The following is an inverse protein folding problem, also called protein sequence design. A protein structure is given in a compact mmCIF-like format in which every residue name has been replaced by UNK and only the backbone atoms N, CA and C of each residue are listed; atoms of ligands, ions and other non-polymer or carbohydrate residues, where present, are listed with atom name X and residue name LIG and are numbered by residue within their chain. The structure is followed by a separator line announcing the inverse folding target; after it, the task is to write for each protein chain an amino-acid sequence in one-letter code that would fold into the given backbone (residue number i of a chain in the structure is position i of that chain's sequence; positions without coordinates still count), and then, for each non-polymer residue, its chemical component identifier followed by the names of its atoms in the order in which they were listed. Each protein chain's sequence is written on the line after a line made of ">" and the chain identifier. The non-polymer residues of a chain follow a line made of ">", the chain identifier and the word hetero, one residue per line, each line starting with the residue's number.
data_IF_937784981356
#
_entry.id   IF_937784981356
#
_cell.length_a   1.000
_cell.length_b   1.000
_cell.length_c   1.000
_cell.angle_alpha   90.00
_cell.angle_beta   90.00
_cell.angle_gamma   90.00
#
_symmetry.space_group_name_H-M   'P 1'
#
loop_
_entity.id
_entity.type
_entity.pdbx_description
1 polymer ?
#
# COMPACT_ATOMS: atom_id res chain seq x y z
N UNK A 1 -4.47 8.92 12.50
CA UNK A 1 -3.25 8.00 11.32
C UNK A 1 -2.70 8.62 9.78
N UNK A 2 -1.84 8.27 9.78
CA UNK A 2 -1.16 8.91 8.90
C UNK A 2 -0.36 7.95 7.86
N UNK A 3 -1.05 7.16 7.04
CA UNK A 3 -0.67 5.85 5.90
C UNK A 3 -1.76 5.93 4.98
N UNK A 4 -1.26 4.92 3.93
CA UNK A 4 -1.77 5.04 2.54
C UNK A 4 -3.23 4.61 2.20
N UNK A 5 -4.00 4.66 1.29
CA UNK A 5 -5.15 4.05 1.16
C UNK A 5 -5.38 2.39 1.98
N UNK A 6 -4.68 1.95 2.88
CA UNK A 6 -4.52 0.71 3.84
C UNK A 6 -5.04 1.03 5.25
N UNK A 7 -5.39 2.78 4.93
CA UNK A 7 -5.77 3.76 6.57
C UNK A 7 -7.28 3.04 7.09
N UNK A 8 -8.09 2.80 6.09
CA UNK A 8 -9.72 2.25 6.19
C UNK A 8 -9.88 0.90 7.23
N UNK A 9 -8.86 0.23 5.89
CA UNK A 9 -8.99 -1.13 6.62
C UNK A 9 -8.39 -1.42 8.11
N UNK A 10 -7.43 -0.92 8.40
CA UNK A 10 -6.20 -0.83 9.88
C UNK A 10 -7.15 -0.16 10.38
N UNK A 11 -8.00 0.65 10.22
CA UNK A 11 -8.88 1.54 11.46
C UNK A 11 -10.02 0.23 11.97
N UNK A 12 -10.81 -0.57 10.79
CA UNK A 12 -11.82 -1.44 10.97
C UNK A 12 -11.46 -2.53 11.67
N UNK A 13 -10.21 -2.87 11.76
CA UNK A 13 -9.54 -3.90 12.56
C UNK A 13 -9.02 -3.21 13.95
N UNK A 14 -8.57 -1.91 14.35
CA UNK A 14 -8.80 -1.83 15.77
C UNK A 14 -10.26 -1.42 16.44
N UNK A 15 -11.38 -0.80 15.61
CA UNK A 15 -12.36 -0.64 16.08
C UNK A 15 -12.64 -2.03 16.67
N UNK A 16 -12.25 -3.64 16.01
CA UNK A 16 -12.56 -4.76 17.00
C UNK A 16 -11.89 -4.91 18.75
N UNK A 17 -10.94 -3.55 18.85
CA UNK A 17 -10.77 -3.55 20.51
C UNK A 17 -11.69 -2.53 21.18
N UNK A 18 -12.58 -3.11 21.98
CA UNK A 18 -13.24 -1.82 22.64
C UNK A 18 -12.48 -1.03 23.24
N UNK A 19 -11.23 -1.87 24.29
CA UNK A 19 -9.96 -1.21 24.86
C UNK A 19 -9.49 0.19 23.72
N UNK A 20 -9.22 -0.15 22.58
CA UNK A 20 -8.57 0.82 21.70
C UNK A 20 -9.82 2.01 22.01
N UNK A 21 -11.12 1.58 21.62
CA UNK A 21 -12.20 2.39 21.12
C UNK A 21 -12.51 3.34 22.44
N UNK A 22 -12.19 2.79 23.61
CA UNK A 22 -12.41 3.45 24.93
C UNK A 22 -11.51 4.77 25.06
N UNK A 23 -10.21 4.00 24.73
CA UNK A 23 -8.78 5.18 24.44
C UNK A 23 -8.55 6.14 23.84
N UNK A 24 -8.53 6.01 22.39
CA UNK A 24 -8.55 6.77 21.59
C UNK A 24 -9.73 7.01 20.61
N UNK A 25 -10.04 8.46 19.69
CA UNK A 25 -10.61 8.51 18.71
C UNK A 25 -9.74 8.69 17.50
N UNK A 26 -9.92 8.00 16.54
CA UNK A 26 -9.36 8.51 15.55
C UNK A 26 -10.65 8.76 14.31
N UNK A 27 -10.26 10.26 13.65
CA UNK A 27 -11.04 10.71 12.61
C UNK A 27 -9.77 10.52 11.35
N UNK A 28 -10.62 9.51 10.61
CA UNK A 28 -9.86 9.19 9.15
C UNK A 28 -10.30 11.03 8.26
N UNK A 29 -11.33 11.58 8.24
CA UNK A 29 -11.53 12.51 7.86
C UNK A 29 -10.89 14.18 7.92
N UNK A 30 -10.20 14.20 8.62
CA UNK A 30 -9.28 15.05 9.23
C UNK A 30 -8.06 15.71 8.37
N UNK A 31 -7.43 14.13 8.41
CA UNK A 31 -6.00 13.59 7.16
C UNK A 31 -6.19 13.08 6.11
N UNK A 32 -5.71 13.59 5.16
CA UNK A 32 -5.87 12.72 3.73
C UNK A 32 -4.82 11.24 3.73
N UNK A 33 -5.24 10.22 3.35
CA UNK A 33 -4.21 9.44 2.94
C UNK A 33 -2.36 9.91 2.57
N UNK A 34 -1.93 9.58 2.60
CA UNK A 34 -0.20 10.31 2.76
C UNK A 34 0.10 10.51 1.48
N UNK A 35 -0.03 9.71 0.32
CA UNK A 35 -0.16 9.70 -1.35
C UNK A 35 -0.90 10.64 -1.64
N UNK A 36 -2.25 10.89 -1.25
CA UNK A 36 -3.18 12.04 -1.43
C UNK A 36 -2.37 13.36 -0.89
N UNK A 37 -1.78 13.37 0.45
CA UNK A 37 -1.35 14.37 1.02
C UNK A 37 -0.08 14.83 0.31
N UNK A 38 1.20 14.07 -0.31
CA UNK A 38 2.12 14.23 -1.08
C UNK A 38 1.46 15.19 -2.16
N UNK A 39 0.31 14.68 -3.05
CA UNK A 39 -0.26 14.85 -4.39
C UNK A 39 -0.68 16.69 -4.47
N UNK A 40 -1.38 16.91 -3.15
CA UNK A 40 -2.13 18.04 -2.62
C UNK A 40 -1.23 18.60 -2.09
N UNK A 41 -0.58 18.81 -1.84
CA UNK A 41 0.76 19.54 -0.71
C UNK A 41 0.07 19.69 0.66
N UNK A 42 -1.03 19.08 0.92
CA UNK A 42 -1.44 19.04 2.13
C UNK A 42 -0.24 18.74 3.58
N UNK A 43 -0.23 19.69 4.01
CA UNK A 43 0.55 19.96 5.45
C UNK A 43 -0.72 19.62 6.53
N UNK A 44 -0.33 18.72 7.28
CA UNK A 44 -1.12 18.63 8.38
C UNK A 44 -1.09 19.57 9.32
N UNK A 45 -2.24 20.22 10.10
CA UNK A 45 -2.70 21.48 10.60
C UNK A 45 -1.66 21.60 12.02
N UNK A 46 -1.06 22.19 12.52
CA UNK A 46 -0.52 21.86 13.64
C UNK A 46 -1.31 21.49 15.03
N UNK A 47 -2.63 22.46 14.93
CA UNK A 47 -3.45 22.06 16.01
C UNK A 47 -3.52 20.55 15.72
N UNK A 48 -4.01 19.99 15.26
CA UNK A 48 -3.94 18.41 15.00
C UNK A 48 -2.98 17.96 15.37
N UNK A 49 -1.84 18.05 15.23
CA UNK A 49 -0.45 17.16 15.55
C UNK A 49 -0.26 18.09 16.98
N UNK A 50 -0.51 19.31 17.50
CA UNK A 50 0.01 19.31 18.83
C UNK A 50 -1.34 18.01 20.06
N UNK A 51 -2.22 18.02 19.65
CA UNK A 51 -3.21 17.14 20.42
C UNK A 51 -3.42 15.77 20.00
N UNK A 52 -1.94 15.15 19.21
CA UNK A 52 -2.10 13.88 18.79
C UNK A 52 -1.08 12.81 19.78
N UNK A 53 -2.13 11.89 20.29
CA UNK A 53 -1.51 10.91 21.53
C UNK A 53 -1.13 9.80 21.28
N UNK A 54 -1.50 9.49 20.06
CA UNK A 54 -1.54 8.27 19.28
C UNK A 54 -1.36 8.77 17.79
N UNK A 55 0.36 8.26 17.05
CA UNK A 55 0.47 8.33 15.37
C UNK A 55 0.59 7.16 15.12
N UNK A 56 -0.12 6.44 14.41
CA UNK A 56 -0.18 5.40 13.53
C UNK A 56 0.43 5.69 11.86
N UNK A 57 1.82 5.49 11.52
CA UNK A 57 2.35 5.56 10.46
C UNK A 57 2.67 4.79 9.33
N UNK A 58 2.62 4.97 8.06
CA UNK A 58 3.81 4.73 7.30
C UNK A 58 5.10 5.03 6.86
N UNK A 59 6.14 5.29 7.11
CA UNK A 59 7.77 6.30 7.21
C UNK A 59 7.60 6.49 5.39
N UNK A 60 7.75 7.95 5.25
CA UNK A 60 8.00 8.23 4.02
C UNK A 60 9.11 9.30 4.21
N UNK A 61 9.76 9.50 2.92
CA UNK A 61 11.26 10.29 2.98
C UNK A 61 11.12 11.72 3.37
N UNK A 62 12.54 11.89 3.59
CA UNK A 62 12.89 13.55 3.85
C UNK A 62 12.28 14.59 2.48
N UNK A 63 12.31 13.84 1.18
CA UNK A 63 12.29 14.77 -0.09
C UNK A 63 10.51 15.13 -0.46
N UNK A 64 9.40 14.15 0.83
CA UNK A 64 8.42 15.06 0.49
C UNK A 64 8.19 16.21 1.90
N UNK A 65 9.10 16.57 2.09
CA UNK A 65 9.08 17.89 3.12
C UNK A 65 8.31 17.58 4.15
N UNK A 66 7.36 18.44 4.12
CA UNK A 66 6.10 18.92 5.02
C UNK A 66 5.01 17.87 5.17
N UNK A 67 5.41 16.79 3.85
CA UNK A 67 4.30 15.38 4.44
C UNK A 67 5.30 14.72 4.99
N UNK A 68 6.86 14.67 4.76
CA UNK A 68 7.68 13.64 5.79
C UNK A 68 7.35 13.28 6.90
N UNK A 69 7.74 11.87 7.19
CA UNK A 69 7.33 11.42 8.97
C UNK A 69 8.80 12.33 9.95
N UNK A 70 9.72 12.53 9.60
CA UNK A 70 10.67 13.43 10.06
C UNK A 70 9.60 14.87 10.08
N UNK A 71 9.32 15.59 9.59
CA UNK A 71 8.80 16.61 10.09
C UNK A 71 7.62 16.42 10.48
N UNK A 72 6.43 15.45 10.98
CA UNK A 72 5.25 15.28 11.69
C UNK A 72 5.92 15.25 12.84
N UNK A 73 6.85 13.81 12.75
CA UNK A 73 7.49 13.40 13.98
C UNK A 73 7.42 15.02 14.81
N UNK A 74 8.32 15.67 14.39
CA UNK A 74 9.32 16.59 15.35
C UNK A 74 8.12 17.84 15.37
N UNK A 75 7.09 17.50 14.83
CA UNK A 75 5.58 18.80 15.38
C UNK A 75 4.88 17.70 16.72
N UNK A 76 5.04 16.73 16.95
CA UNK A 76 4.46 15.86 17.93
C UNK A 76 4.62 16.27 19.46
N UNK A 77 3.84 16.22 20.38
CA UNK A 77 3.96 16.06 21.71
C UNK A 77 4.93 15.30 22.12
N UNK A 78 5.88 15.34 23.31
CA UNK A 78 6.79 14.57 23.89
C UNK A 78 6.34 13.52 24.52
N UNK A 79 5.11 13.46 24.65
CA UNK A 79 3.74 12.33 25.30
C UNK A 79 3.10 11.72 24.32
N UNK A 80 3.49 12.09 22.84
CA UNK A 80 2.83 11.26 21.92
C UNK A 80 3.06 9.74 21.44
N UNK A 81 2.68 8.74 21.68
CA UNK A 81 3.03 7.60 21.06
C UNK A 81 2.78 7.36 20.04
N UNK A 82 4.18 7.14 18.95
CA UNK A 82 4.53 6.64 17.70
C UNK A 82 4.47 5.20 16.86
N UNK A 83 3.57 4.97 16.30
CA UNK A 83 4.04 3.23 15.84
C UNK A 83 4.04 3.41 14.11
N UNK A 84 5.03 2.90 13.63
CA UNK A 84 5.48 2.46 12.25
C UNK A 84 5.06 1.35 12.14
N UNK A 85 4.12 1.07 10.74
CA UNK A 85 4.19 0.23 9.93
C UNK A 85 5.16 -0.03 8.62
N UNK A 86 5.22 -1.11 8.10
CA UNK A 86 5.45 -1.05 6.84
C UNK A 86 4.46 -0.69 5.65
N UNK A 87 4.56 -0.15 4.27
CA UNK A 87 3.88 -0.14 3.09
C UNK A 87 3.43 -1.48 3.30
N UNK A 88 2.34 -2.40 2.75
CA UNK A 88 1.79 -3.58 2.72
C UNK A 88 1.82 -3.76 1.14
N UNK A 89 2.47 -4.82 0.46
CA UNK A 89 2.60 -4.66 -0.66
C UNK A 89 3.11 -7.07 -0.78
N UNK A 90 2.13 -7.25 -1.76
CA UNK A 90 2.24 -8.34 -1.93
C UNK A 90 1.85 -9.48 -3.46
N UNK A 91 2.91 -9.47 -4.31
CA UNK A 91 2.68 -9.93 -5.34
C UNK A 91 2.47 -11.27 -5.75
N UNK A 92 2.58 -12.12 -4.69
CA UNK A 92 2.46 -13.70 -4.46
C UNK A 92 1.25 -14.23 -5.31
N UNK A 93 -0.31 -13.12 -4.89
CA UNK A 93 -1.36 -13.99 -5.63
C UNK A 93 -1.39 -13.38 -7.08
N UNK A 94 -0.83 -12.61 -7.20
CA UNK A 94 -1.23 -11.43 -8.29
C UNK A 94 0.42 -10.84 -9.26
N UNK A 95 0.89 -12.10 -9.80
CA UNK A 95 2.44 -11.92 -10.20
C UNK A 95 2.69 -10.84 -11.50
N UNK A 96 1.37 -10.74 -12.03
CA UNK A 96 1.30 -10.39 -13.28
C UNK A 96 1.34 -9.02 -13.05
N UNK A 97 0.69 -8.20 -11.95
CA UNK A 97 -0.26 -7.28 -11.47
C UNK A 97 1.25 -5.74 -12.00
N UNK A 98 0.64 -4.71 -12.66
CA UNK A 98 1.41 -3.65 -13.09
C UNK A 98 0.81 -2.48 -13.30
N UNK A 99 0.95 -1.12 -13.60
CA UNK A 99 0.27 -0.04 -13.97
C UNK A 99 -0.29 -0.25 -15.23
N UNK A 100 -1.06 0.56 -15.41
CA UNK A 100 -1.42 0.13 -17.23
C UNK A 100 -0.60 1.33 -17.92
N UNK A 101 0.24 1.30 -18.64
CA UNK A 101 0.62 2.70 -19.50
C UNK A 101 -0.40 2.91 -20.72
N UNK A 102 -0.98 2.18 -20.95
CA UNK A 102 -2.50 2.92 -22.05
C UNK A 102 -3.72 3.24 -21.14
N UNK A 103 -3.44 3.55 -19.95
CA UNK A 103 -4.60 4.51 -18.70
C UNK A 103 -4.19 5.68 -19.34
N UNK A 104 -5.52 6.55 -20.28
CA UNK A 104 -5.28 7.77 -20.62
C UNK A 104 -6.23 8.35 -19.04
N UNK A 105 -5.29 9.07 -18.42
CA UNK A 105 -5.93 9.67 -16.83
C UNK A 105 -6.88 10.97 -17.86
N UNK A 106 -8.23 10.79 -16.99
CA UNK A 106 -9.32 12.00 -17.45
C UNK A 106 -8.29 13.11 -16.53
N UNK A 107 -9.06 14.26 -16.68
CA UNK A 107 -8.75 15.72 -16.31
C UNK A 107 -9.31 15.73 -14.88
N UNK A 108 -10.13 14.77 -14.48
CA UNK A 108 -10.56 14.60 -13.32
C UNK A 108 -9.71 13.42 -12.35
N UNK A 109 -8.98 12.68 -12.68
CA UNK A 109 -8.61 11.33 -12.21
C UNK A 109 -7.17 11.38 -12.61
N UNK A 110 -6.38 10.99 -11.36
CA UNK A 110 -5.01 11.21 -10.76
C UNK A 110 -4.68 9.55 -11.38
N UNK A 111 -5.46 8.95 -11.87
CA UNK A 111 -5.85 7.58 -11.99
C UNK A 111 -5.83 6.33 -12.96
N UNK A 112 -7.10 7.67 -13.42
CA UNK A 112 -7.62 7.23 -15.01
C UNK A 112 -8.46 6.52 -14.16
N UNK A 113 -9.52 5.61 -15.37
CA UNK A 113 -10.39 4.70 -15.38
C UNK A 113 -10.00 3.36 -14.82
N UNK A 114 -8.97 3.07 -15.55
CA UNK A 114 -8.18 1.50 -15.50
C UNK A 114 -6.50 1.18 -15.03
N UNK A 115 -6.23 2.31 -13.69
CA UNK A 115 -5.26 2.18 -12.98
C UNK A 115 -4.12 1.14 -13.39
N UNK A 116 -4.38 0.03 -13.34
CA UNK A 116 -3.72 -1.11 -13.40
C UNK A 116 -3.54 -1.85 -14.28
N UNK A 117 -2.65 -2.65 -14.59
CA UNK A 117 -2.49 -3.52 -15.75
C UNK A 117 -2.36 -5.28 -15.55
N UNK A 118 -1.72 -5.70 -16.38
CA UNK A 118 -0.88 -6.55 -16.66
C UNK A 118 -0.04 -6.64 -17.22
N UNK A 119 1.28 -7.12 -16.62
CA UNK A 119 2.36 -6.68 -17.08
C UNK A 119 2.80 -7.94 -18.87
N UNK A 120 1.85 -9.15 -19.03
CA UNK A 120 1.97 -9.80 -20.18
C UNK A 120 0.92 -9.15 -20.57
N UNK A 121 -0.07 -9.22 -20.62
CA UNK A 121 -1.24 -7.88 -21.26
C UNK A 121 -0.50 -6.82 -22.20
N UNK A 122 0.19 -6.33 -21.31
CA UNK A 122 0.60 -4.52 -21.37
C UNK A 122 2.19 -5.30 -22.87
N UNK A 123 2.71 -6.14 -22.18
CA UNK A 123 3.60 -6.53 -23.36
C UNK A 123 3.00 -6.81 -24.95
N UNK A 124 1.87 -7.90 -24.55
CA UNK A 124 1.42 -8.32 -25.74
C UNK A 124 0.71 -6.71 -27.04
N UNK A 125 0.62 -6.07 -25.99
CA UNK A 125 -0.09 -4.82 -26.60
C UNK A 125 1.11 -4.21 -27.31
N UNK A 126 1.72 -3.80 -26.63
CA UNK A 126 3.39 -3.10 -27.53
C UNK A 126 3.29 -3.95 -28.36
N UNK A 127 3.19 -5.10 -28.78
CA UNK A 127 3.51 -5.77 -29.52
C UNK A 127 2.47 -6.19 -30.69
N UNK A 128 1.29 -5.24 -30.86
CA UNK A 128 0.10 -5.00 -31.76
C UNK A 128 -0.63 -5.66 -31.73
N UNK A 129 -0.92 -7.23 -30.86
CA UNK A 129 -1.34 -8.43 -31.02
C UNK A 129 -2.85 -8.41 -30.76
N UNK A 130 -3.96 -8.69 -31.99
CA UNK A 130 -5.28 -8.79 -31.62
C UNK A 130 -5.66 -8.79 -30.21
N UNK A 131 -6.75 -8.04 -29.94
CA UNK A 131 -7.08 -8.86 -28.74
C UNK A 131 -7.72 -10.33 -28.71
N UNK A 132 -8.20 -11.08 -29.94
CA UNK A 132 -8.50 -12.48 -29.70
C UNK A 132 -7.13 -12.82 -29.74
N UNK A 133 -6.08 -12.47 -29.79
CA UNK A 133 -4.76 -13.64 -30.15
C UNK A 133 -4.68 -13.12 -28.46
N UNK A 134 -4.27 -12.12 -27.84
CA UNK A 134 -4.25 -11.74 -26.36
C UNK A 134 -5.13 -12.49 -25.33
N UNK A 135 -5.94 -12.79 -25.89
CA UNK A 135 -7.05 -13.88 -24.97
C UNK A 135 -6.64 -15.30 -25.30
N UNK A 136 -6.58 -15.56 -25.88
CA UNK A 136 -6.18 -16.87 -26.68
C UNK A 136 -4.19 -17.20 -26.00
N UNK A 137 -3.51 -16.22 -25.71
CA UNK A 137 -2.05 -16.17 -24.99
C UNK A 137 -2.83 -16.76 -23.85
N UNK A 138 -3.30 -15.63 -23.26
CA UNK A 138 -3.69 -15.50 -21.56
C UNK A 138 -4.59 -16.74 -20.73
N UNK A 139 -5.07 -17.31 -21.65
CA UNK A 139 -5.72 -18.61 -21.49
C UNK A 139 -5.43 -20.27 -21.81
N UNK A 140 -4.11 -19.97 -21.95
CA UNK A 140 -2.85 -21.33 -22.34
C UNK A 140 -2.85 -21.67 -20.33
N UNK A 141 -2.92 -23.16 -19.97
CA UNK A 141 -3.01 -23.44 -18.96
C UNK A 141 -1.66 -22.94 -17.84
N UNK A 142 -0.91 -23.06 -18.73
CA UNK A 142 0.60 -23.19 -18.92
C UNK A 142 1.33 -21.57 -18.86
N UNK A 143 0.69 -20.76 -19.09
CA UNK A 143 0.94 -19.02 -19.29
C UNK A 143 1.85 -18.74 -17.91
N UNK A 144 1.71 -19.01 -17.31
CA UNK A 144 2.31 -18.78 -15.85
C UNK A 144 3.59 -19.97 -15.55
N UNK A 145 5.03 -19.66 -15.33
CA UNK A 145 5.46 -20.52 -15.27
C UNK A 145 5.93 -20.43 -13.64
N UNK A 146 5.48 -21.51 -12.97
CA UNK A 146 5.59 -21.74 -11.77
C UNK A 146 6.57 -21.34 -10.90
N UNK A 147 8.29 -21.46 -11.64
CA UNK A 147 9.37 -20.75 -10.92
C UNK A 147 9.03 -19.26 -11.01
N UNK A 148 9.18 -18.46 -11.69
CA UNK A 148 8.85 -16.94 -11.97
C UNK A 148 7.91 -16.94 -11.31
N UNK A 149 6.87 -17.56 -10.76
CA UNK A 149 5.93 -17.23 -9.61
C UNK A 149 6.64 -17.32 -8.34
N UNK A 150 7.21 -18.27 -8.30
CA UNK A 150 8.17 -18.51 -6.96
C UNK A 150 8.85 -17.38 -6.86
N UNK A 151 9.82 -16.91 -7.74
CA UNK A 151 10.49 -15.80 -7.92
C UNK A 151 10.19 -14.44 -7.55
N UNK A 152 9.05 -14.55 -7.83
CA UNK A 152 8.13 -12.87 -7.04
C UNK A 152 7.90 -13.13 -6.15
N UNK A 153 7.41 -13.86 -6.17
CA UNK A 153 6.92 -14.37 -4.13
C UNK A 153 8.34 -14.17 -2.95
N UNK A 154 9.26 -14.39 -3.52
CA UNK A 154 10.27 -14.37 -2.72
C UNK A 154 11.34 -13.08 -2.95
N UNK A 155 11.34 -12.85 -4.08
CA UNK A 155 11.50 -10.64 -3.82
C UNK A 155 10.37 -10.10 -3.42
N UNK A 156 9.25 -10.41 -3.33
CA UNK A 156 8.48 -9.70 -2.79
C UNK A 156 8.58 -9.43 -1.37
N UNK A 157 8.67 -10.52 -0.65
CA UNK A 157 8.71 -10.62 0.89
C UNK A 157 10.59 -10.57 1.40
N UNK A 158 11.05 -10.46 0.37
CA UNK A 158 12.46 -9.32 0.77
C UNK A 158 12.29 -8.27 0.22
N UNK A 159 11.62 -7.91 -0.55
CA UNK A 159 11.48 -6.20 -0.37
C UNK A 159 10.68 -5.67 0.57
N UNK A 160 9.74 -6.92 1.14
CA UNK A 160 8.82 -5.92 2.48
C UNK A 160 9.72 -6.38 3.62
N UNK A 161 10.57 -6.85 3.88
CA UNK A 161 12.06 -7.22 4.90
C UNK A 161 12.58 -6.49 4.74
N UNK A 162 12.70 -5.59 4.03
CA UNK A 162 13.81 -4.54 3.76
C UNK A 162 13.14 -3.25 4.14
N UNK A 163 11.67 -2.97 3.76
CA UNK A 163 10.50 -2.06 4.09
C UNK A 163 10.34 -1.87 5.88
N UNK A 164 10.48 -3.10 6.22
CA UNK A 164 10.25 -2.99 8.19
C UNK A 164 11.03 -3.05 8.53
N UNK A 165 12.64 -3.00 8.07
CA UNK A 165 13.50 -3.04 9.08
C UNK A 165 14.06 -2.10 9.86
N UNK A 166 13.38 -0.08 9.74
CA UNK A 166 13.12 0.22 10.48
C UNK A 166 11.83 0.68 10.89
N UNK A 167 10.70 -0.30 10.84
CA UNK A 167 9.53 0.15 11.54
C UNK A 167 9.24 -0.64 12.83
N UNK A 168 7.95 -0.29 13.90
CA UNK A 168 7.82 -1.23 15.18
C UNK A 168 7.12 -2.57 14.58
N UNK A 169 6.25 -2.16 13.51
CA UNK A 169 5.37 -3.71 13.22
C UNK A 169 6.50 -4.26 12.19
N UNK A 170 6.47 -5.85 11.91
CA UNK A 170 7.26 -6.28 11.38
C UNK A 170 5.89 -7.31 10.22
N UNK A 171 5.99 -7.98 9.45
CA UNK A 171 4.97 -8.47 9.12
C UNK A 171 5.08 -9.47 7.85
N UNK A 172 6.32 -9.26 7.35
CA UNK A 172 7.11 -10.21 6.77
C UNK A 172 7.34 -11.77 6.93
N UNK A 173 7.46 -11.85 7.78
CA UNK A 173 7.68 -13.34 8.64
C UNK A 173 6.41 -13.88 8.40
N UNK A 174 5.26 -13.26 9.12
CA UNK A 174 3.78 -13.64 9.39
C UNK A 174 3.53 -14.32 7.60
N UNK A 175 3.48 -12.83 6.76
CA UNK A 175 3.13 -13.36 5.27
C UNK A 175 3.72 -14.90 4.55
N UNK A 176 5.53 -14.75 5.07
CA UNK A 176 5.67 -15.77 4.02
C UNK A 176 5.53 -17.18 5.10
N UNK A 177 4.65 -17.42 6.24
CA UNK A 177 4.40 -18.46 6.80
C UNK A 177 3.47 -18.95 6.85
N UNK A 178 1.67 -18.23 6.66
CA UNK A 178 0.46 -18.15 6.08
C UNK A 178 0.01 -17.74 4.80
N UNK A 179 1.08 -17.64 3.62
CA UNK A 179 -0.02 -16.71 2.51
C UNK A 179 -0.25 -18.00 1.58
N UNK A 180 0.41 -19.21 1.75
CA UNK A 180 0.45 -20.49 1.72
C UNK A 180 -1.48 -21.51 2.60
N UNK A 181 -1.73 -20.77 3.44
CA UNK A 181 -2.55 -21.34 4.03
C UNK A 181 -3.80 -20.98 4.26
N UNK A 182 -3.76 -19.33 4.16
CA UNK A 182 -4.72 -18.37 3.97
C UNK A 182 -4.46 -17.35 2.76
N UNK A 183 -5.81 -16.82 2.31
CA UNK A 183 -5.66 -15.51 1.73
C UNK A 183 -5.71 -14.32 2.15
N UNK A 184 -4.08 -14.13 2.56
CA UNK A 184 -4.21 -13.14 3.43
C UNK A 184 -4.47 -11.49 2.31
N UNK A 185 -4.61 -11.40 1.39
CA UNK A 185 -4.67 -10.08 0.96
C UNK A 185 -6.03 -10.56 -0.40
N UNK A 186 -6.46 -9.70 -0.39
CA UNK A 186 -7.84 -9.50 -1.28
C UNK A 186 -7.54 -8.63 -2.85
N UNK A 187 -6.27 -7.56 -2.82
CA UNK A 187 -5.95 -7.01 -3.78
C UNK A 187 -4.11 -7.19 -3.56
N UNK A 188 -3.31 -6.69 -4.36
CA UNK A 188 -2.15 -6.50 -4.28
C UNK A 188 -1.48 -5.60 -3.02
N UNK A 189 -2.46 -4.53 -2.96
CA UNK A 189 -2.63 -3.77 -1.66
C UNK A 189 -2.75 -3.73 -0.41
N UNK A 190 -4.04 -4.48 -0.45
CA UNK A 190 -5.22 -4.49 0.70
C UNK A 190 -4.97 -6.28 0.74
N UNK A 191 -4.75 -6.06 2.46
CA UNK A 191 -4.77 -7.95 3.02
C UNK A 191 -6.46 -7.67 3.44
#
# INVERSE_FOLDING_TARGET
>A
MYTNCQRGLIYEFLKLSDKFMETYRIDLDEIPPNHTAIRDRFVIPEQILEKTKLLIYQPLDSKHGDCSTEYILNKLPSDCISISLPRLYFKGYWPQHDSNPFNQGNEKGFHGLFPYGDTNVNSMMNEVLSQEKIIQEISKKDFYNREELLKNIDYTLSELSKRETNTDIKISDFIRDNYRKYRLFHTINHP
#
